data_IF_814054976392
#
_entry.id   IF_814054976392
#
_cell.length_a   1.000
_cell.length_b   1.000
_cell.length_c   1.000
_cell.angle_alpha   90.00
_cell.angle_beta   90.00
_cell.angle_gamma   90.00
#
_symmetry.space_group_name_H-M   'P 1'
#
loop_
_entity.id
_entity.type
_entity.pdbx_description
1 polymer ?
#
# COMPACT_ATOMS: atom_id res chain seq x y z
N UNK A 1 56.93 -14.98 60.27
CA UNK A 1 57.88 -13.86 59.03
C UNK A 1 57.54 -15.23 58.00
N UNK A 2 56.35 -14.41 57.33
CA UNK A 2 56.14 -14.64 55.96
C UNK A 2 56.12 -13.87 54.76
N UNK A 3 56.01 -14.55 53.22
CA UNK A 3 56.48 -13.52 52.12
C UNK A 3 56.05 -14.75 51.15
N UNK A 4 55.46 -14.76 50.31
CA UNK A 4 54.88 -13.33 49.55
C UNK A 4 53.73 -14.46 48.27
N UNK A 5 52.00 -13.93 48.37
CA UNK A 5 51.77 -12.86 46.86
C UNK A 5 51.71 -13.95 45.97
N UNK A 6 50.77 -13.97 45.39
CA UNK A 6 50.49 -14.28 44.25
C UNK A 6 48.88 -13.73 43.43
N UNK A 7 48.82 -12.62 43.44
CA UNK A 7 47.24 -12.11 43.38
C UNK A 7 46.49 -13.51 42.21
N UNK A 8 45.83 -13.53 41.60
CA UNK A 8 45.25 -13.80 40.80
C UNK A 8 43.73 -13.10 40.48
N UNK A 9 43.36 -12.13 39.73
CA UNK A 9 42.04 -11.30 39.35
C UNK A 9 41.15 -12.03 38.71
N UNK A 10 39.84 -11.82 39.40
CA UNK A 10 38.59 -12.61 39.04
C UNK A 10 38.15 -11.80 37.89
N UNK A 11 37.37 -12.40 37.24
CA UNK A 11 37.08 -11.94 36.10
C UNK A 11 35.51 -11.84 36.24
N UNK A 12 34.89 -10.91 36.81
CA UNK A 12 33.80 -10.37 36.86
C UNK A 12 33.00 -10.61 35.75
N UNK A 13 31.57 -11.40 35.56
CA UNK A 13 30.52 -11.69 34.42
C UNK A 13 29.94 -9.61 33.93
N UNK A 14 30.01 -9.51 33.21
CA UNK A 14 29.40 -7.77 32.48
C UNK A 14 27.89 -8.48 32.47
N UNK A 15 26.99 -7.43 33.49
CA UNK A 15 25.73 -7.67 33.59
C UNK A 15 25.75 -6.62 32.18
N UNK A 16 25.16 -5.94 31.64
CA UNK A 16 24.76 -4.93 30.70
C UNK A 16 23.25 -4.37 31.63
N UNK A 17 23.41 -2.83 32.52
CA UNK A 17 22.40 -2.19 32.57
C UNK A 17 22.69 -0.83 31.83
N UNK A 18 20.86 -0.88 30.83
CA UNK A 18 20.42 -0.15 29.94
C UNK A 18 19.66 1.33 31.15
N UNK A 19 20.51 2.14 31.43
CA UNK A 19 19.82 3.34 31.74
C UNK A 19 20.80 4.66 31.19
N UNK A 20 20.54 5.23 30.05
CA UNK A 20 20.63 6.60 29.87
C UNK A 20 19.50 7.33 29.32
N UNK A 21 19.03 7.83 30.41
CA UNK A 21 17.87 8.67 30.22
C UNK A 21 18.55 9.83 29.97
N UNK A 22 18.14 10.25 28.43
CA UNK A 22 17.89 11.35 27.83
C UNK A 22 16.96 11.98 27.17
N UNK A 23 15.83 12.03 27.97
CA UNK A 23 14.68 13.11 27.89
C UNK A 23 15.38 14.38 26.89
N UNK A 24 14.64 14.57 25.52
CA UNK A 24 13.54 15.86 25.04
C UNK A 24 13.87 15.85 23.37
N UNK A 25 12.83 16.01 23.51
CA UNK A 25 12.45 16.73 21.43
C UNK A 25 12.28 15.75 20.27
N UNK A 26 10.94 15.12 20.29
CA UNK A 26 10.12 14.12 19.02
C UNK A 26 10.26 15.80 18.24
N UNK A 27 10.93 15.32 17.24
CA UNK A 27 10.62 17.31 15.88
C UNK A 27 9.54 16.77 15.32
N UNK A 28 8.39 17.16 15.16
CA UNK A 28 7.43 17.23 14.65
C UNK A 28 6.59 16.34 14.24
N UNK A 29 5.26 16.21 15.00
CA UNK A 29 4.12 16.06 14.85
C UNK A 29 3.50 16.78 13.51
N UNK A 30 4.11 16.41 11.51
CA UNK A 30 3.27 16.98 10.72
C UNK A 30 2.05 17.03 11.16
N UNK A 31 1.21 18.36 10.25
CA UNK A 31 -0.12 18.11 11.16
C UNK A 31 -0.91 17.29 10.30
N UNK A 32 -1.65 16.45 11.30
CA UNK A 32 -3.18 15.78 10.89
C UNK A 32 -4.35 17.07 10.24
N UNK A 33 -3.68 17.14 8.50
CA UNK A 33 -4.85 17.64 7.92
C UNK A 33 -5.62 16.40 7.46
N UNK A 34 -7.03 16.77 8.19
CA UNK A 34 -8.28 16.17 8.20
C UNK A 34 -8.12 14.59 7.11
N UNK A 35 -7.71 13.76 7.53
CA UNK A 35 -8.14 12.80 7.13
C UNK A 35 -8.99 12.05 7.27
N UNK A 36 -10.02 11.74 6.53
CA UNK A 36 -11.05 11.70 6.65
C UNK A 36 -11.03 10.00 6.95
N UNK A 37 -12.12 9.18 7.94
CA UNK A 37 -12.10 8.20 8.91
C UNK A 37 -12.10 6.69 7.23
N UNK A 38 -12.06 7.18 6.28
CA UNK A 38 -12.32 6.25 5.42
C UNK A 38 -10.64 5.77 4.99
N UNK A 39 -9.52 6.91 5.52
CA UNK A 39 -8.13 6.55 5.02
C UNK A 39 -8.25 5.02 6.07
N UNK A 40 -8.57 4.95 6.76
CA UNK A 40 -8.13 3.62 7.65
C UNK A 40 -9.06 2.05 6.85
N UNK A 41 -9.67 2.30 5.92
CA UNK A 41 -10.71 1.42 5.63
C UNK A 41 -9.41 0.72 4.48
N UNK A 42 -8.85 -0.41 4.74
CA UNK A 42 -8.23 -1.30 3.73
C UNK A 42 -9.58 -2.00 2.77
N UNK A 43 -9.69 -2.79 1.88
CA UNK A 43 -10.18 -2.65 0.76
C UNK A 43 -10.68 -4.51 1.64
N UNK A 44 -11.90 -4.95 2.25
CA UNK A 44 -12.65 -5.73 2.83
C UNK A 44 -12.64 -7.23 2.00
N UNK A 45 -11.50 -7.74 2.97
CA UNK A 45 -11.08 -9.38 2.96
C UNK A 45 -11.90 -10.35 3.13
N UNK A 46 -13.29 -10.65 2.49
CA UNK A 46 -14.09 -11.16 2.63
C UNK A 46 -13.80 -12.72 1.63
N UNK A 47 -13.73 -13.76 2.03
CA UNK A 47 -13.86 -15.13 1.33
C UNK A 47 -12.07 -15.57 0.47
N UNK A 48 -11.23 -15.03 0.90
CA UNK A 48 -9.89 -15.70 0.36
C UNK A 48 -9.83 -16.60 0.85
N UNK A 49 -9.57 -18.09 0.25
CA UNK A 49 -8.91 -19.03 0.43
C UNK A 49 -7.75 -19.72 1.09
N UNK A 50 -6.75 -19.23 1.83
CA UNK A 50 -5.76 -19.26 2.13
C UNK A 50 -5.56 -20.87 2.11
N UNK A 51 -3.98 -21.64 1.61
CA UNK A 51 -4.01 -22.79 1.35
C UNK A 51 -2.80 -23.33 2.81
N UNK A 52 -2.66 -24.41 3.28
CA UNK A 52 -2.06 -24.89 3.96
C UNK A 52 -1.12 -24.66 4.28
N UNK A 53 0.34 -23.56 3.49
CA UNK A 53 0.95 -22.73 4.14
C UNK A 53 1.05 -21.41 4.07
N UNK A 54 -0.56 -20.58 3.93
CA UNK A 54 -0.68 -19.48 4.13
C UNK A 54 -0.92 -18.93 2.74
N UNK A 55 -0.57 -19.30 1.72
CA UNK A 55 -0.77 -18.55 0.54
C UNK A 55 -2.69 -17.94 0.40
N UNK A 56 -2.73 -16.96 -0.42
CA UNK A 56 -4.21 -16.61 -0.86
C UNK A 56 -3.94 -17.19 -2.16
N UNK A 57 -5.53 -18.09 -2.00
CA UNK A 57 -5.44 -18.14 -3.53
C UNK A 57 -6.89 -17.44 -4.13
N UNK A 58 -6.61 -16.61 -5.35
CA UNK A 58 -7.36 -15.68 -5.98
C UNK A 58 -7.96 -16.14 -7.11
N UNK A 59 -7.58 -17.40 -7.62
CA UNK A 59 -7.89 -18.02 -8.99
C UNK A 59 -9.47 -17.94 -9.31
N UNK A 60 -10.26 -18.07 -8.18
CA UNK A 60 -11.87 -18.19 -8.31
C UNK A 60 -12.27 -16.77 -8.21
N UNK A 61 -11.92 -15.68 -7.63
CA UNK A 61 -12.18 -14.62 -7.54
C UNK A 61 -11.60 -13.50 -9.08
N UNK A 62 -10.45 -13.88 -9.11
CA UNK A 62 -9.86 -13.22 -10.58
C UNK A 62 -9.98 -14.29 -12.29
N UNK A 63 -10.54 -14.29 -12.79
CA UNK A 63 -10.79 -14.80 -13.93
C UNK A 63 -9.84 -14.55 -14.97
N UNK A 64 -9.02 -15.36 -15.53
CA UNK A 64 -7.76 -14.77 -16.82
C UNK A 64 -8.86 -14.38 -17.80
N UNK A 65 -8.65 -13.18 -18.53
CA UNK A 65 -9.24 -12.99 -19.46
C UNK A 65 -8.58 -13.63 -21.26
N UNK A 66 -9.12 -13.60 -22.22
CA UNK A 66 -8.72 -14.28 -23.19
C UNK A 66 -7.00 -13.48 -23.63
N UNK A 67 -7.58 -12.24 -23.70
CA UNK A 67 -6.07 -11.21 -24.16
C UNK A 67 -5.33 -10.69 -23.35
N UNK A 68 -5.43 -11.70 -21.95
CA UNK A 68 -4.26 -11.30 -21.23
C UNK A 68 -2.60 -11.23 -21.18
N UNK A 69 -2.34 -11.40 -22.57
CA UNK A 69 -0.45 -11.46 -22.75
C UNK A 69 -0.59 -9.84 -23.48
N UNK A 70 -1.71 -8.85 -23.81
CA UNK A 70 -1.53 -7.64 -24.29
C UNK A 70 -1.55 -6.93 -23.19
N UNK A 71 -1.93 -7.15 -21.95
CA UNK A 71 -2.75 -6.57 -20.25
C UNK A 71 -1.83 -6.18 -19.77
N UNK A 72 -0.93 -5.49 -18.92
CA UNK A 72 -0.02 -5.43 -17.98
C UNK A 72 -0.22 -5.28 -16.68
N UNK A 73 -1.69 -5.34 -16.64
CA UNK A 73 -1.99 -4.93 -15.06
C UNK A 73 -2.48 -6.30 -14.33
N UNK A 74 -2.30 -6.66 -13.15
CA UNK A 74 -2.79 -7.35 -12.29
C UNK A 74 -3.82 -6.58 -10.87
N UNK A 75 -4.65 -6.85 -10.94
CA UNK A 75 -5.27 -6.38 -9.68
C UNK A 75 -5.90 -7.29 -8.56
N UNK A 76 -5.21 -7.23 -7.54
CA UNK A 76 -5.52 -8.16 -6.23
C UNK A 76 -6.70 -7.67 -5.74
N UNK A 77 -7.50 -8.62 -5.13
CA UNK A 77 -8.85 -7.72 -3.84
C UNK A 77 -8.01 -7.13 -2.94
N UNK A 78 -7.32 -7.28 -1.84
CA UNK A 78 -6.33 -6.29 -1.61
C UNK A 78 -5.84 -4.81 -1.74
N UNK A 79 -6.16 -4.73 -2.58
CA UNK A 79 -6.02 -3.19 -3.04
C UNK A 79 -4.38 -3.14 -3.91
N UNK A 80 -3.19 -4.49 -3.95
CA UNK A 80 -2.26 -4.22 -4.41
C UNK A 80 -2.49 -4.60 -6.51
N UNK A 81 -1.76 -3.76 -6.83
CA UNK A 81 -1.95 -3.31 -8.02
C UNK A 81 -0.91 -4.03 -9.07
N UNK A 82 -0.42 -4.97 -9.26
CA UNK A 82 1.18 -5.61 -10.02
C UNK A 82 1.03 -5.15 -11.65
N UNK A 83 2.20 -3.98 -12.32
CA UNK A 83 2.36 -3.73 -13.51
C UNK A 83 3.45 -4.07 -13.93
N UNK A 84 3.60 -5.03 -15.02
CA UNK A 84 4.31 -5.68 -16.00
C UNK A 84 5.30 -4.59 -17.06
N UNK A 85 6.56 -4.58 -16.41
CA UNK A 85 7.32 -3.15 -17.29
C UNK A 85 7.88 -3.67 -18.32
N UNK A 86 7.57 -5.10 -18.95
CA UNK A 86 8.41 -5.57 -20.18
C UNK A 86 7.13 -5.29 -21.54
N UNK A 87 5.68 -5.32 -20.80
CA UNK A 87 4.72 -4.96 -21.88
C UNK A 87 4.45 -3.19 -22.86
N UNK A 88 4.65 -3.40 -23.58
CA UNK A 88 4.45 -2.03 -24.95
C UNK A 88 3.75 -0.99 -24.29
N UNK A 89 2.59 -1.33 -23.46
CA UNK A 89 1.87 -0.73 -23.28
C UNK A 89 1.79 0.09 -21.56
N UNK A 90 3.01 -0.26 -21.53
CA UNK A 90 3.65 0.06 -19.79
C UNK A 90 3.76 1.50 -19.26
N UNK A 91 4.15 2.34 -20.41
CA UNK A 91 4.06 3.66 -20.29
C UNK A 91 2.86 4.22 -20.01
N UNK A 92 1.44 4.27 -20.83
CA UNK A 92 0.64 4.52 -20.34
C UNK A 92 -0.32 3.56 -19.29
N UNK A 93 -0.07 2.21 -18.97
CA UNK A 93 -0.17 2.12 -17.76
C UNK A 93 0.33 2.52 -16.55
N UNK A 94 1.58 2.69 -16.31
CA UNK A 94 2.44 3.66 -15.52
C UNK A 94 1.80 4.72 -15.16
N UNK A 95 1.62 5.95 -16.06
CA UNK A 95 1.39 6.91 -16.03
C UNK A 95 0.27 6.97 -15.48
N UNK A 96 -0.88 6.04 -15.50
CA UNK A 96 -2.63 5.60 -14.96
C UNK A 96 -1.94 5.52 -13.52
N UNK A 97 -1.47 4.29 -13.40
CA UNK A 97 -0.97 4.09 -11.73
C UNK A 97 -0.50 5.40 -10.72
N UNK A 98 0.60 5.76 -11.50
CA UNK A 98 0.72 7.20 -10.83
C UNK A 98 -0.56 8.07 -10.62
N UNK A 99 -1.47 8.17 -11.47
CA UNK A 99 -2.34 8.70 -10.61
C UNK A 99 -3.16 8.26 -9.75
N UNK A 100 -3.69 7.30 -9.95
CA UNK A 100 -4.62 6.50 -9.03
C UNK A 100 -4.16 5.91 -7.47
N UNK A 101 -2.89 5.72 -7.78
CA UNK A 101 -2.15 4.45 -6.89
C UNK A 101 -0.77 4.63 -6.23
N UNK A 102 -0.49 4.54 -5.16
CA UNK A 102 0.47 4.57 -4.71
C UNK A 102 1.95 3.94 -4.68
N UNK A 103 3.14 4.04 -5.07
CA UNK A 103 3.91 2.70 -5.64
C UNK A 103 4.90 2.61 -4.46
N UNK A 104 4.66 0.84 -4.06
CA UNK A 104 5.16 0.25 -2.85
C UNK A 104 6.44 -0.27 -3.34
N UNK A 105 6.59 -0.75 -4.36
CA UNK A 105 8.00 -1.29 -4.90
C UNK A 105 8.31 -1.12 -6.52
N UNK A 106 9.68 -1.07 -6.86
CA UNK A 106 9.91 -0.50 -8.42
C UNK A 106 10.71 -1.29 -8.74
N UNK A 107 10.84 -2.86 -9.02
CA UNK A 107 11.82 -3.73 -9.42
C UNK A 107 11.90 -3.19 -10.67
N UNK A 108 12.87 -3.55 -11.36
CA UNK A 108 13.11 -3.83 -12.78
C UNK A 108 12.12 -4.81 -13.74
N UNK A 109 11.16 -5.41 -13.71
CA UNK A 109 10.24 -6.31 -14.58
C UNK A 109 8.88 -6.23 -13.76
N UNK A 110 8.38 -5.73 -12.65
CA UNK A 110 6.90 -5.87 -12.08
C UNK A 110 6.94 -4.84 -10.74
N UNK A 111 6.77 -3.76 -11.65
CA UNK A 111 5.93 -2.60 -10.17
C UNK A 111 4.83 -3.09 -9.41
N UNK A 112 5.11 -3.26 -8.29
CA UNK A 112 3.70 -2.82 -6.86
C UNK A 112 3.34 -1.47 -7.02
N UNK A 113 2.50 -1.42 -6.93
CA UNK A 113 1.48 -0.49 -6.37
C UNK A 113 0.40 -0.89 -5.33
N UNK A 114 -0.61 0.31 -4.58
CA UNK A 114 -1.21 -0.16 -3.83
C UNK A 114 -2.68 1.15 -4.18
N UNK A 115 -3.87 0.55 -4.57
CA UNK A 115 -4.72 1.25 -4.27
C UNK A 115 -5.19 1.82 -2.12
N UNK A 116 -5.45 3.44 -2.45
CA UNK A 116 -5.61 3.65 -1.04
C UNK A 116 -6.32 4.91 -1.06
N UNK A 117 -7.43 5.14 -0.23
CA UNK A 117 -8.40 5.83 0.06
C UNK A 117 -7.57 7.08 -0.30
N UNK A 118 -6.46 7.41 -0.18
CA UNK A 118 -5.72 8.61 -0.22
C UNK A 118 -5.76 9.43 -1.55
N UNK A 119 -4.52 8.49 -2.07
CA UNK A 119 -4.82 7.92 -3.64
C UNK A 119 -6.05 8.27 -4.63
N UNK A 120 -6.94 7.57 -4.23
CA UNK A 120 -8.26 8.01 -5.17
C UNK A 120 -8.82 8.75 -4.89
N UNK A 121 -8.79 9.60 -3.63
CA UNK A 121 -9.22 10.80 -3.12
C UNK A 121 -8.88 11.88 -3.84
N UNK A 122 -7.36 11.97 -3.96
CA UNK A 122 -6.59 12.68 -5.18
C UNK A 122 -6.72 12.66 -6.69
N UNK A 123 -7.02 11.71 -6.88
CA UNK A 123 -7.10 11.56 -8.28
C UNK A 123 -8.57 12.23 -8.42
N UNK A 124 -9.69 11.92 -7.61
CA UNK A 124 -10.99 12.43 -8.07
C UNK A 124 -11.06 13.88 -7.64
N UNK A 125 -9.67 14.45 -7.01
CA UNK A 125 -9.69 16.18 -6.69
C UNK A 125 -9.20 16.93 -7.99
N UNK A 126 -8.42 15.88 -8.57
CA UNK A 126 -7.86 16.08 -9.90
C UNK A 126 -8.61 16.34 -11.40
N UNK A 127 -9.60 15.79 -11.08
CA UNK A 127 -10.75 15.42 -12.34
C UNK A 127 -10.70 14.15 -12.47
N UNK A 128 -10.33 13.11 -12.38
CA UNK A 128 -10.28 12.11 -12.85
C UNK A 128 -12.31 11.40 -12.64
N UNK A 129 -12.49 10.89 -13.25
CA UNK A 129 -13.94 9.81 -12.99
C UNK A 129 -13.83 8.63 -12.56
N UNK A 130 -14.55 8.29 -11.76
CA UNK A 130 -14.51 7.04 -10.82
C UNK A 130 -15.03 5.61 -12.18
N UNK A 131 -16.10 6.00 -13.00
CA UNK A 131 -16.25 5.38 -14.11
C UNK A 131 -15.05 5.35 -14.82
N UNK A 132 -14.20 6.19 -14.98
CA UNK A 132 -13.28 6.02 -15.89
C UNK A 132 -11.93 5.57 -15.40
N UNK A 133 -11.83 5.78 -13.95
CA UNK A 133 -10.99 4.66 -13.53
C UNK A 133 -11.29 3.06 -13.00
N UNK A 134 -12.26 2.88 -13.27
CA UNK A 134 -12.80 1.38 -13.25
C UNK A 134 -12.76 1.00 -15.07
N UNK A 135 -12.81 1.92 -15.63
CA UNK A 135 -13.26 1.60 -17.15
C UNK A 135 -11.53 0.77 -17.11
N UNK A 136 -10.88 2.00 -17.52
CA UNK A 136 -9.03 2.03 -17.54
C UNK A 136 -9.03 0.57 -16.79
N UNK A 137 -8.83 0.70 -15.59
CA UNK A 137 -8.62 -1.05 -15.13
C UNK A 137 -8.93 -2.04 -15.60
N UNK A 138 -10.98 -2.35 -16.00
CA UNK A 138 -11.20 -3.41 -17.00
C UNK A 138 -10.17 -3.10 -17.75
N UNK A 139 -9.84 -2.27 -18.84
CA UNK A 139 -8.89 -2.83 -19.77
C UNK A 139 -7.97 -2.82 -20.09
N UNK A 140 -7.09 -2.73 -18.85
CA UNK A 140 -5.82 -2.71 -19.05
C UNK A 140 -4.97 -4.18 -18.21
N UNK A 141 -6.29 -4.39 -16.99
CA UNK A 141 -5.93 -5.69 -16.20
C UNK A 141 -6.43 -6.84 -16.80
N UNK A 142 -5.09 -7.66 -16.79
CA UNK A 142 -4.99 -9.64 -17.35
C UNK A 142 -5.91 -10.63 -16.71
N UNK A 143 -6.27 -10.21 -15.74
CA UNK A 143 -7.77 -10.52 -14.82
C UNK A 143 -8.82 -9.68 -15.27
N UNK A 144 -10.40 -10.41 -14.43
CA UNK A 144 -11.27 -9.45 -13.78
C UNK A 144 -10.66 -8.50 -12.70
N UNK A 145 -11.47 -7.63 -12.59
CA UNK A 145 -11.40 -6.86 -11.43
C UNK A 145 -11.96 -6.87 -9.88
N UNK A 146 -11.57 -6.99 -8.84
CA UNK A 146 -13.09 -8.08 -8.41
C UNK A 146 -13.40 -6.88 -7.92
N UNK A 147 -15.14 -6.79 -7.48
CA UNK A 147 -16.12 -6.22 -7.30
C UNK A 147 -16.18 -5.43 -5.97
N UNK A 148 -15.16 -5.72 -5.05
CA UNK A 148 -14.73 -5.23 -4.02
C UNK A 148 -13.67 -3.91 -4.01
N UNK A 149 -12.65 -3.72 -5.40
CA UNK A 149 -12.17 -2.65 -6.02
C UNK A 149 -12.68 -2.09 -6.72
N UNK A 150 -13.94 -2.41 -6.92
CA UNK A 150 -14.62 -1.70 -8.28
C UNK A 150 -15.70 -1.18 -7.13
N UNK A 151 -16.24 -1.55 -6.02
CA UNK A 151 -16.97 -0.95 -4.68
C UNK A 151 -16.25 0.31 -4.16
N UNK A 152 -14.77 0.03 -3.40
CA UNK A 152 -14.02 1.02 -3.04
C UNK A 152 -13.52 2.46 -3.98
N UNK A 153 -13.71 2.15 -4.93
CA UNK A 153 -13.68 3.13 -6.12
C UNK A 153 -14.89 3.77 -6.07
N UNK A 154 -15.76 3.72 -6.36
CA UNK A 154 -16.98 3.96 -6.25
C UNK A 154 -17.32 4.83 -4.95
N UNK A 155 -16.83 4.65 -3.65
CA UNK A 155 -16.93 5.35 -2.50
C UNK A 155 -16.56 6.15 -2.08
N UNK A 156 -14.69 6.18 -2.92
CA UNK A 156 -13.98 7.54 -3.04
C UNK A 156 -14.89 8.64 -2.95
N UNK A 157 -15.29 8.65 -3.92
CA UNK A 157 -16.11 10.39 -4.47
C UNK A 157 -17.18 10.11 -3.29
N UNK A 158 -17.48 9.42 -2.82
CA UNK A 158 -18.60 9.72 -1.70
C UNK A 158 -17.98 10.76 -0.60
N UNK A 159 -16.78 11.05 -0.40
CA UNK A 159 -15.72 11.62 0.61
C UNK A 159 -15.42 13.03 -0.27
N UNK A 160 -15.29 12.67 -1.49
CA UNK A 160 -14.11 14.14 -2.07
C UNK A 160 -15.88 15.36 -2.09
N UNK A 161 -16.65 14.83 -1.85
CA UNK A 161 -18.07 16.09 -2.23
C UNK A 161 -18.32 16.74 -0.66
N UNK A 162 -17.51 16.82 0.38
CA UNK A 162 -17.20 17.44 1.31
C UNK A 162 -15.86 18.54 1.48
N UNK A 163 -16.70 20.13 0.64
CA UNK A 163 -15.77 20.72 0.02
C UNK A 163 -15.09 21.28 1.76
N UNK A 164 -13.54 21.17 1.70
CA UNK A 164 -12.88 22.05 2.35
C UNK A 164 -13.04 23.33 1.85
N UNK A 165 -14.17 23.83 1.74
CA UNK A 165 -14.20 25.26 0.79
C UNK A 165 -15.21 26.04 1.12
N UNK A 166 -15.10 25.81 2.65
CA UNK A 166 -16.36 26.81 3.66
C UNK A 166 -15.14 26.84 4.96
N UNK A 167 -13.89 27.78 4.90
CA UNK A 167 -13.14 27.98 6.04
C UNK A 167 -12.49 28.99 5.37
N UNK A 168 -13.37 30.14 5.39
CA UNK A 168 -12.46 31.83 4.96
C UNK A 168 -13.46 32.87 5.44
N UNK A 169 -13.40 33.41 6.54
CA UNK A 169 -14.89 34.51 6.43
C UNK A 169 -14.68 35.67 5.58
#
# INVERSE_FOLDING_TARGET
MGRRERDKKKSKKRHYDDDDDDEDETPGRESQEAVPSAAGKQVEESGIKVDEYGAKDYRLQMLLKVDHSSRPLWVAPDGHVFLEAFSPVYKYAQDFLVAIAEPVCRPTHIHEYKLTAYSLYAAVSVGLQTSDITEYLQKLSKTGVPDGIIQFIKNSRKHAVHPIFFLYP
#
